data_IF_015860184104
#
_entry.id   IF_015860184104
#
_cell.length_a   1.000
_cell.length_b   1.000
_cell.length_c   1.000
_cell.angle_alpha   90.00
_cell.angle_beta   90.00
_cell.angle_gamma   90.00
#
_symmetry.space_group_name_H-M   'P 1'
#
loop_
_entity.id
_entity.type
_entity.pdbx_description
1 polymer ?
#
# COMPACT_ATOMS: atom_id res chain seq x y z
N UNK A 1 7.24 -27.78 49.47
CA UNK A 1 8.09 -28.09 48.39
C UNK A 1 8.56 -29.52 48.40
N UNK A 2 8.41 -30.09 46.79
CA UNK A 2 8.43 -31.25 46.79
C UNK A 2 7.01 -32.14 45.54
N UNK A 3 7.13 -31.64 44.31
CA UNK A 3 6.53 -32.62 43.44
C UNK A 3 6.74 -32.46 41.63
N UNK A 4 7.55 -31.71 41.71
CA UNK A 4 8.09 -31.44 40.02
C UNK A 4 9.36 -31.78 39.38
N UNK A 5 9.97 -32.71 40.37
CA UNK A 5 11.28 -33.53 39.80
C UNK A 5 11.16 -34.12 38.96
N UNK A 6 10.09 -34.80 39.03
CA UNK A 6 9.74 -36.61 37.52
C UNK A 6 8.94 -35.55 36.56
N UNK A 7 8.27 -34.57 36.31
CA UNK A 7 7.68 -34.01 35.50
C UNK A 7 8.67 -34.04 33.98
N UNK A 8 9.85 -33.36 34.18
CA UNK A 8 10.64 -33.14 33.20
C UNK A 8 11.77 -34.09 32.65
N UNK A 9 12.13 -35.27 33.02
CA UNK A 9 12.19 -36.29 32.62
C UNK A 9 11.34 -37.18 31.74
N UNK A 10 9.58 -37.21 32.36
CA UNK A 10 8.62 -37.67 31.59
C UNK A 10 8.32 -37.84 30.90
N UNK A 11 8.48 -36.17 30.37
CA UNK A 11 8.24 -34.93 29.08
C UNK A 11 9.50 -35.45 27.93
N UNK A 12 10.47 -35.80 28.37
CA UNK A 12 11.80 -36.11 27.69
C UNK A 12 11.39 -36.98 27.40
N UNK A 13 11.18 -38.38 28.11
CA UNK A 13 10.94 -39.73 27.69
C UNK A 13 10.08 -39.96 26.36
N UNK A 14 8.47 -39.41 27.33
CA UNK A 14 7.55 -38.99 25.92
C UNK A 14 7.55 -38.26 24.54
N UNK A 15 8.41 -36.97 24.93
CA UNK A 15 9.15 -36.61 23.89
C UNK A 15 9.76 -37.80 22.74
N UNK A 16 10.45 -38.58 23.14
CA UNK A 16 11.83 -39.32 22.50
C UNK A 16 10.97 -40.48 21.62
N UNK A 17 10.01 -40.87 22.66
CA UNK A 17 8.91 -41.86 22.25
C UNK A 17 8.00 -41.41 21.33
N UNK A 18 7.57 -40.37 21.34
CA UNK A 18 6.97 -40.00 20.34
C UNK A 18 7.25 -39.56 18.71
N UNK A 19 8.90 -39.09 18.62
CA UNK A 19 9.57 -38.66 18.25
C UNK A 19 10.31 -40.19 17.09
N UNK A 20 10.13 -41.19 18.07
CA UNK A 20 10.54 -42.60 17.57
C UNK A 20 9.42 -43.02 16.55
N UNK A 21 8.60 -42.59 17.74
CA UNK A 21 6.90 -43.51 16.13
C UNK A 21 6.51 -42.72 15.35
N UNK A 22 6.90 -41.47 15.79
CA UNK A 22 6.80 -40.73 14.23
C UNK A 22 7.73 -41.09 13.36
N UNK A 23 9.03 -41.36 13.20
CA UNK A 23 9.88 -41.48 12.42
C UNK A 23 9.23 -42.93 11.59
N UNK A 24 8.55 -43.55 11.87
CA UNK A 24 7.89 -44.80 10.93
C UNK A 24 7.15 -44.30 10.10
N UNK A 25 6.46 -43.70 9.73
CA UNK A 25 5.48 -42.89 9.41
C UNK A 25 5.74 -41.29 8.74
N UNK A 26 6.89 -40.76 9.19
CA UNK A 26 6.82 -39.59 7.92
C UNK A 26 8.07 -39.56 7.04
N UNK A 27 7.71 -39.96 6.00
CA UNK A 27 8.21 -40.16 5.23
C UNK A 27 9.53 -39.49 4.78
N UNK A 28 9.48 -37.75 5.37
CA UNK A 28 10.44 -37.16 5.58
C UNK A 28 11.79 -37.46 6.40
N UNK A 29 11.12 -37.66 7.86
CA UNK A 29 11.97 -38.20 9.14
C UNK A 29 12.71 -39.45 8.82
N UNK A 30 12.25 -40.64 7.60
CA UNK A 30 12.64 -41.63 7.26
C UNK A 30 14.09 -41.63 6.29
N UNK A 31 13.37 -40.61 5.31
CA UNK A 31 14.39 -40.58 4.44
C UNK A 31 14.70 -39.08 4.00
N UNK A 32 14.73 -37.83 4.33
CA UNK A 32 14.52 -36.62 4.02
C UNK A 32 15.22 -36.51 2.81
N UNK A 33 15.91 -37.23 2.10
CA UNK A 33 16.90 -36.77 0.83
C UNK A 33 15.84 -37.58 -0.10
N UNK A 34 15.28 -38.74 0.15
CA UNK A 34 14.35 -39.46 -0.61
C UNK A 34 12.91 -38.66 -0.91
N UNK A 35 12.26 -37.85 -0.11
CA UNK A 35 11.25 -37.26 0.05
C UNK A 35 11.69 -35.40 -0.75
N UNK A 36 12.90 -35.05 -0.28
CA UNK A 36 13.46 -33.97 -1.42
C UNK A 36 13.14 -34.35 -2.68
N UNK A 37 14.05 -35.29 -3.36
CA UNK A 37 14.18 -35.99 -4.36
C UNK A 37 12.78 -36.11 -5.45
N UNK A 38 12.16 -37.02 -4.56
CA UNK A 38 10.29 -36.93 -4.78
C UNK A 38 9.53 -35.81 -5.35
N UNK A 39 9.53 -34.90 -4.16
CA UNK A 39 8.86 -33.72 -4.57
C UNK A 39 9.72 -32.90 -5.63
N UNK A 40 10.86 -32.71 -5.59
CA UNK A 40 11.39 -32.22 -6.83
C UNK A 40 11.51 -32.18 -8.46
N UNK A 41 11.17 -34.08 -8.19
CA UNK A 41 10.82 -34.38 -8.98
C UNK A 41 9.39 -33.90 -9.88
N UNK A 42 8.59 -34.23 -8.76
CA UNK A 42 6.60 -33.85 -8.97
C UNK A 42 6.66 -32.05 -9.29
N UNK A 43 7.52 -31.45 -9.24
CA UNK A 43 7.47 -30.11 -8.84
C UNK A 43 8.01 -30.17 -9.95
N UNK A 44 9.47 -30.59 -10.87
CA UNK A 44 9.26 -30.81 -12.32
C UNK A 44 9.04 -31.45 -13.02
N UNK A 45 8.25 -32.19 -12.35
CA UNK A 45 7.44 -33.13 -13.87
C UNK A 45 5.73 -31.56 -14.11
N UNK A 46 5.43 -31.83 -13.07
CA UNK A 46 4.56 -30.43 -12.98
C UNK A 46 4.84 -29.23 -14.21
N UNK A 47 5.60 -28.75 -13.67
CA UNK A 47 6.79 -27.59 -14.52
C UNK A 47 6.63 -27.80 -15.89
N UNK A 48 7.45 -28.93 -15.64
CA UNK A 48 7.75 -29.74 -17.88
C UNK A 48 6.37 -29.67 -17.92
N UNK A 49 4.65 -30.28 -17.68
CA UNK A 49 3.93 -30.34 -18.13
C UNK A 49 2.82 -28.93 -18.52
N UNK A 50 3.01 -27.97 -17.16
CA UNK A 50 3.09 -26.40 -17.11
C UNK A 50 3.71 -25.83 -18.68
N UNK A 51 4.96 -26.02 -19.01
CA UNK A 51 5.88 -25.61 -19.43
C UNK A 51 5.66 -26.27 -21.00
N UNK A 52 5.23 -27.67 -21.24
CA UNK A 52 4.53 -28.05 -22.96
C UNK A 52 3.37 -27.41 -22.73
N UNK A 53 2.45 -27.62 -21.84
CA UNK A 53 1.04 -26.76 -21.82
C UNK A 53 0.95 -24.86 -23.02
N UNK A 54 2.61 -24.46 -21.83
CA UNK A 54 2.15 -22.62 -22.48
C UNK A 54 2.89 -22.96 -23.37
N UNK A 55 3.82 -23.66 -24.05
CA UNK A 55 4.46 -23.60 -25.62
C UNK A 55 3.15 -24.05 -26.14
N UNK A 56 2.07 -25.18 -25.79
CA UNK A 56 1.48 -25.61 -26.70
C UNK A 56 0.50 -24.37 -27.27
N UNK A 57 -0.29 -24.00 -25.93
CA UNK A 57 -1.11 -22.44 -26.42
C UNK A 57 -0.49 -21.15 -26.74
N UNK A 58 0.60 -20.89 -26.59
CA UNK A 58 1.64 -20.10 -27.61
C UNK A 58 2.15 -20.68 -28.52
N UNK A 59 1.99 -22.24 -29.14
CA UNK A 59 2.62 -22.44 -30.62
C UNK A 59 1.54 -21.71 -31.99
N UNK A 60 2.34 -21.55 -32.79
CA UNK A 60 2.12 -20.91 -33.53
C UNK A 60 0.94 -21.69 -34.85
N UNK A 61 1.11 -23.02 -34.25
CA UNK A 61 -0.05 -23.69 -34.92
C UNK A 61 -1.42 -24.24 -34.33
N UNK A 62 -1.56 -23.11 -32.91
CA UNK A 62 -2.62 -23.15 -32.65
C UNK A 62 -3.28 -22.29 -32.39
N UNK A 63 -2.41 -21.01 -32.75
CA UNK A 63 -2.70 -19.31 -33.18
C UNK A 63 -3.48 -19.45 -34.55
N UNK A 64 -4.68 -19.93 -34.62
CA UNK A 64 -5.61 -18.92 -35.10
C UNK A 64 -5.12 -17.47 -34.27
N UNK A 65 -3.93 -17.21 -34.86
CA UNK A 65 -3.81 -15.21 -34.61
C UNK A 65 -4.82 -15.20 -35.23
N UNK A 66 -6.57 -15.00 -34.44
CA UNK A 66 -6.82 -13.40 -34.13
C UNK A 66 -5.60 -12.49 -34.25
N UNK A 67 -5.20 -12.20 -35.13
CA UNK A 67 -4.63 -10.88 -35.12
C UNK A 67 -5.37 -9.36 -35.06
N UNK A 68 -5.88 -9.57 -33.61
CA UNK A 68 -6.22 -9.08 -32.77
C UNK A 68 -6.35 -7.36 -33.57
N UNK A 69 -7.27 -7.06 -34.57
CA UNK A 69 -6.86 -5.91 -35.46
C UNK A 69 -6.95 -4.78 -34.41
N UNK A 70 -5.87 -4.43 -34.42
CA UNK A 70 -5.45 -3.06 -33.79
C UNK A 70 -6.47 -1.80 -34.51
N UNK A 71 -6.81 -1.10 -33.21
CA UNK A 71 -8.40 0.04 -33.60
C UNK A 71 -7.05 0.94 -33.97
N UNK A 72 -7.41 1.68 -34.68
CA UNK A 72 -7.72 3.37 -35.08
C UNK A 72 -8.30 4.12 -33.19
N UNK A 73 -7.24 4.41 -32.64
CA UNK A 73 -7.65 5.26 -31.41
C UNK A 73 -9.01 6.33 -32.07
N UNK A 74 -8.92 6.72 -32.61
CA UNK A 74 -10.19 7.86 -33.48
C UNK A 74 -11.06 7.27 -33.57
N UNK A 75 -11.59 5.65 -33.91
CA UNK A 75 -12.42 5.33 -34.33
C UNK A 75 -13.01 4.11 -33.13
N UNK A 76 -12.15 4.21 -31.78
CA UNK A 76 -12.83 3.55 -30.77
C UNK A 76 -13.72 3.96 -30.32
N UNK A 77 -14.85 3.38 -29.48
CA UNK A 77 -16.12 3.76 -29.23
C UNK A 77 -16.39 4.42 -27.80
N UNK A 78 -16.84 6.00 -27.89
CA UNK A 78 -16.50 6.61 -26.28
C UNK A 78 -17.38 6.73 -25.93
N UNK A 79 -17.74 6.07 -24.27
CA UNK A 79 -18.26 6.23 -23.46
C UNK A 79 -18.63 7.08 -22.42
N UNK A 80 -17.15 7.75 -22.10
CA UNK A 80 -16.89 8.93 -20.95
C UNK A 80 -15.78 9.89 -21.12
N UNK A 81 -15.51 10.55 -20.70
CA UNK A 81 -14.70 11.26 -20.63
C UNK A 81 -13.15 10.53 -20.70
N UNK A 82 -12.99 9.81 -19.51
CA UNK A 82 -11.70 8.91 -19.79
C UNK A 82 -11.28 8.65 -20.98
N UNK A 83 -12.10 7.35 -21.87
CA UNK A 83 -12.41 7.15 -22.84
C UNK A 83 -11.87 8.16 -24.03
N UNK A 84 -12.26 9.60 -23.72
CA UNK A 84 -11.98 10.91 -24.30
C UNK A 84 -10.78 11.20 -24.33
N UNK A 85 -10.13 10.89 -22.95
CA UNK A 85 -8.83 11.40 -22.37
C UNK A 85 -7.32 10.09 -22.86
N UNK A 86 -7.61 9.22 -22.70
CA UNK A 86 -7.59 8.39 -23.15
C UNK A 86 -6.96 7.90 -24.69
N UNK A 87 -7.98 7.90 -25.51
CA UNK A 87 -7.74 7.62 -26.86
C UNK A 87 -7.49 8.55 -27.45
N UNK A 88 -8.02 9.82 -27.17
CA UNK A 88 -7.29 11.06 -27.32
C UNK A 88 -5.40 11.05 -27.55
N UNK A 89 -4.91 10.80 -26.27
CA UNK A 89 -3.93 11.00 -26.47
C UNK A 89 -3.35 9.62 -27.26
N UNK A 90 -3.65 8.53 -27.06
CA UNK A 90 -3.04 7.94 -27.95
C UNK A 90 -3.15 8.00 -29.34
N UNK A 91 -4.26 8.56 -30.18
CA UNK A 91 -4.16 9.26 -31.72
C UNK A 91 -3.40 9.96 -31.93
N UNK A 92 -3.24 11.09 -31.12
CA UNK A 92 -2.04 12.24 -30.97
C UNK A 92 -0.55 11.38 -30.83
N UNK A 93 -0.18 10.47 -30.35
CA UNK A 93 0.88 10.21 -30.32
C UNK A 93 0.94 8.45 -31.13
N UNK A 94 0.33 8.52 -32.42
CA UNK A 94 0.58 7.59 -33.40
C UNK A 94 -0.28 6.08 -32.90
N UNK A 95 -0.35 5.91 -31.58
CA UNK A 95 -0.80 4.71 -30.57
C UNK A 95 -1.98 3.77 -30.97
N UNK A 96 -1.52 2.35 -31.95
CA UNK A 96 -3.22 2.06 -31.84
C UNK A 96 -3.35 1.67 -30.51
N UNK A 97 -4.81 1.42 -30.85
CA UNK A 97 -5.64 0.55 -29.53
C UNK A 97 -5.57 -0.82 -30.19
N UNK A 98 -5.16 -1.58 -28.36
CA UNK A 98 -5.93 -3.15 -28.67
C UNK A 98 -7.18 -3.02 -29.04
N UNK A 99 -8.24 -4.31 -29.03
CA UNK A 99 -9.58 -4.23 -29.55
C UNK A 99 -10.69 -4.86 -28.72
N UNK A 100 -11.33 -4.51 -28.64
CA UNK A 100 -12.56 -4.29 -27.34
C UNK A 100 -12.23 -5.79 -27.03
N UNK A 101 -12.31 -6.08 -25.52
CA UNK A 101 -11.84 -7.44 -25.04
C UNK A 101 -13.57 -8.14 -25.35
N UNK A 102 -13.45 -9.58 -25.36
CA UNK A 102 -14.55 -10.56 -25.46
C UNK A 102 -15.11 -10.65 -24.30
N UNK A 103 -16.50 -11.00 -24.01
CA UNK A 103 -17.23 -11.09 -23.21
C UNK A 103 -16.72 -11.88 -21.84
N UNK A 104 -16.05 -12.98 -22.31
CA UNK A 104 -15.65 -13.85 -21.44
C UNK A 104 -14.34 -13.29 -20.64
N UNK A 105 -13.41 -12.48 -21.65
CA UNK A 105 -11.72 -11.65 -20.95
C UNK A 105 -12.99 -10.48 -19.94
N UNK A 106 -13.96 -9.89 -20.39
CA UNK A 106 -14.07 -8.17 -19.30
C UNK A 106 -14.77 -8.95 -18.39
N UNK A 107 -15.63 -10.12 -18.27
CA UNK A 107 -16.13 -10.49 -16.97
C UNK A 107 -15.40 -11.08 -15.98
N UNK A 108 -14.35 -12.12 -16.62
CA UNK A 108 -13.21 -12.29 -15.81
C UNK A 108 -12.15 -11.03 -15.10
N UNK A 109 -11.48 -9.95 -15.81
CA UNK A 109 -10.75 -8.70 -15.23
C UNK A 109 -11.62 -7.93 -14.79
N UNK A 110 -13.01 -7.83 -14.94
CA UNK A 110 -13.78 -7.01 -13.79
C UNK A 110 -14.12 -7.42 -12.67
N UNK A 111 -14.49 -8.65 -12.30
CA UNK A 111 -14.63 -9.36 -11.53
C UNK A 111 -13.17 -9.65 -10.64
N UNK A 112 -12.37 -9.77 -11.17
CA UNK A 112 -11.14 -9.74 -10.54
C UNK A 112 -10.50 -8.78 -9.78
N UNK A 113 -10.59 -7.52 -10.75
CA UNK A 113 -10.56 -6.36 -10.40
C UNK A 113 -11.10 -5.55 -9.82
N UNK A 114 -12.42 -5.48 -9.25
CA UNK A 114 -13.27 -5.26 -8.54
C UNK A 114 -13.46 -6.25 -7.23
N UNK A 115 -13.54 -7.34 -7.19
CA UNK A 115 -13.79 -8.55 -6.11
C UNK A 115 -12.28 -9.24 -6.15
N UNK A 116 -11.62 -9.48 -6.84
CA UNK A 116 -10.34 -10.08 -6.31
C UNK A 116 -11.07 -11.76 -6.66
N UNK A 117 -11.79 -12.19 -7.31
CA UNK A 117 -12.57 -13.10 -7.37
C UNK A 117 -12.58 -13.74 -8.77
N UNK A 118 -12.33 -15.11 -8.98
CA UNK A 118 -13.05 -15.38 -10.71
C UNK A 118 -14.87 -15.31 -10.64
N UNK A 119 -15.60 -15.33 -11.18
CA UNK A 119 -16.43 -15.56 -11.97
C UNK A 119 -17.17 -17.40 -11.35
N UNK A 120 -18.12 -17.69 -10.83
CA UNK A 120 -18.31 -19.00 -11.16
C UNK A 120 -18.92 -19.70 -12.53
N UNK A 121 -18.83 -20.54 -12.59
CA UNK A 121 -19.04 -21.54 -14.21
C UNK A 121 -20.39 -20.79 -14.79
N UNK A 122 -21.47 -21.21 -13.75
CA UNK A 122 -22.87 -20.74 -13.77
C UNK A 122 -23.04 -19.18 -14.23
N UNK A 123 -22.46 -18.09 -13.50
CA UNK A 123 -22.15 -16.61 -13.77
C UNK A 123 -21.73 -16.31 -15.21
N UNK A 124 -20.28 -17.25 -15.71
CA UNK A 124 -19.69 -17.38 -16.95
C UNK A 124 -20.99 -17.42 -17.74
N UNK A 125 -21.73 -18.81 -17.79
CA UNK A 125 -22.46 -18.83 -19.23
C UNK A 125 -23.76 -17.92 -19.14
N UNK A 126 -24.10 -17.63 -17.79
CA UNK A 126 -25.26 -16.82 -17.85
C UNK A 126 -24.89 -15.10 -18.51
N UNK A 127 -23.61 -14.97 -18.21
CA UNK A 127 -23.34 -13.73 -18.84
C UNK A 127 -22.62 -13.82 -20.48
N UNK A 128 -22.50 -14.95 -20.73
CA UNK A 128 -22.01 -15.12 -22.27
C UNK A 128 -23.16 -14.84 -22.87
N UNK A 129 -23.96 -15.49 -22.38
CA UNK A 129 -25.80 -16.06 -23.50
C UNK A 129 -26.34 -15.11 -23.11
N UNK A 130 -26.42 -13.77 -22.13
CA UNK A 130 -26.88 -12.79 -22.08
C UNK A 130 -26.83 -11.91 -23.38
N UNK A 131 -27.57 -10.86 -23.75
CA UNK A 131 -27.65 -10.81 -25.08
C UNK A 131 -28.14 -8.73 -24.54
N UNK A 132 -28.26 -8.93 -23.38
CA UNK A 132 -28.79 -7.19 -23.23
C UNK A 132 -27.30 -6.27 -23.35
N UNK A 133 -27.75 -5.42 -24.37
CA UNK A 133 -26.32 -4.43 -24.60
C UNK A 133 -25.66 -3.35 -23.58
N UNK A 134 -26.73 -3.56 -22.18
CA UNK A 134 -26.12 -3.23 -21.25
C UNK A 134 -25.46 -3.89 -20.03
N UNK A 135 -25.34 -5.08 -20.53
CA UNK A 135 -24.97 -6.08 -19.48
C UNK A 135 -23.10 -6.27 -18.52
N UNK A 136 -22.62 -5.39 -19.50
CA UNK A 136 -21.10 -4.99 -18.90
C UNK A 136 -21.33 -3.82 -17.99
N UNK A 137 -22.65 -3.01 -18.40
CA UNK A 137 -22.89 -1.89 -17.46
C UNK A 137 -23.33 -2.15 -16.14
N UNK A 138 -24.52 -3.34 -16.21
CA UNK A 138 -24.89 -3.56 -14.92
C UNK A 138 -24.46 -5.02 -13.96
N UNK A 139 -23.64 -5.36 -14.67
CA UNK A 139 -22.51 -6.15 -14.09
C UNK A 139 -21.28 -5.67 -13.26
N UNK A 140 -21.12 -4.09 -13.81
CA UNK A 140 -20.42 -3.17 -13.13
C UNK A 140 -20.75 -2.75 -11.74
N UNK A 141 -22.23 -2.25 -11.96
CA UNK A 141 -23.21 -1.89 -10.91
C UNK A 141 -22.92 -2.62 -9.61
N UNK A 142 -23.34 -4.20 -10.41
CA UNK A 142 -23.77 -5.27 -9.17
C UNK A 142 -22.21 -4.97 -8.50
N UNK A 143 -21.03 -5.41 -8.94
CA UNK A 143 -20.16 -5.50 -8.37
C UNK A 143 -19.94 -4.73 -7.83
N UNK A 144 -19.52 -3.25 -7.78
CA UNK A 144 -19.03 -1.59 -7.02
C UNK A 144 -20.42 -2.06 -6.30
N UNK A 145 -19.80 -1.86 -4.70
CA UNK A 145 -20.91 -1.68 -3.53
C UNK A 145 -20.80 -3.46 -2.95
N UNK A 146 -20.87 -3.93 -3.64
CA UNK A 146 -20.80 -5.80 -3.04
C UNK A 146 -19.96 -5.89 -1.61
N UNK A 147 -20.22 -7.08 -1.08
CA UNK A 147 -19.92 -7.25 -0.17
C UNK A 147 -17.85 -7.39 -0.20
N UNK A 148 -17.70 -8.15 -1.57
CA UNK A 148 -16.52 -8.55 -1.61
C UNK A 148 -15.94 -7.16 -2.43
N UNK A 149 -16.23 -6.28 -3.37
CA UNK A 149 -16.02 -4.90 -3.29
C UNK A 149 -15.17 -4.34 -2.04
N UNK A 150 -15.77 -4.06 -1.09
CA UNK A 150 -15.74 -4.03 0.48
C UNK A 150 -14.43 -4.32 0.69
N UNK A 151 -14.92 -5.75 0.92
CA UNK A 151 -13.48 -6.17 1.54
C UNK A 151 -12.25 -6.31 0.60
N UNK A 152 -12.51 -6.46 -0.27
CA UNK A 152 -10.86 -6.28 -1.47
C UNK A 152 -10.53 -4.81 -1.67
N UNK A 153 -11.14 -3.79 -1.70
CA UNK A 153 -10.98 -2.26 -1.76
C UNK A 153 -10.34 -1.77 -0.26
N UNK A 154 -10.89 -2.58 0.74
CA UNK A 154 -10.39 -2.14 2.60
C UNK A 154 -9.24 -2.92 2.23
N UNK A 155 -8.65 -4.04 1.80
CA UNK A 155 -7.64 -4.73 2.03
C UNK A 155 -6.28 -3.84 1.30
N UNK A 156 -6.97 -3.36 -0.14
CA UNK A 156 -6.22 -2.27 -1.17
C UNK A 156 -5.42 -1.37 -0.45
N UNK A 157 -6.15 -0.48 0.22
CA UNK A 157 -5.93 0.64 1.39
C UNK A 157 -5.23 -0.16 2.68
N UNK A 158 -5.65 -1.09 3.01
CA UNK A 158 -5.02 -1.58 4.12
C UNK A 158 -3.54 -2.04 3.77
N UNK A 159 -2.76 -2.45 2.67
CA UNK A 159 -1.50 -2.75 2.30
C UNK A 159 -0.89 -1.37 2.14
N UNK A 160 -1.56 -0.45 0.69
CA UNK A 160 -1.45 1.04 0.83
C UNK A 160 -0.50 1.48 1.89
N UNK A 161 -1.76 1.74 3.31
CA UNK A 161 -1.52 2.46 4.54
C UNK A 161 -0.95 1.87 5.51
N UNK A 162 -0.30 0.46 5.20
CA UNK A 162 0.49 -0.52 6.27
C UNK A 162 -0.34 -0.96 7.39
N UNK A 163 -1.62 -1.32 7.49
CA UNK A 163 -2.18 -1.58 8.28
C UNK A 163 -2.07 -3.05 9.15
N UNK A 164 -1.03 -3.03 10.21
CA UNK A 164 -0.60 -3.79 10.74
C UNK A 164 -0.49 -4.06 12.03
N UNK A 165 -1.02 -4.57 13.37
CA UNK A 165 -0.67 -4.79 14.89
C UNK A 165 1.12 -4.18 14.85
N UNK A 166 1.81 -4.85 14.21
CA UNK A 166 3.14 -4.43 14.47
C UNK A 166 3.76 -4.32 13.41
N UNK A 167 5.23 -3.79 13.69
CA UNK A 167 6.35 -3.71 12.50
C UNK A 167 7.41 -3.48 13.24
N UNK A 168 8.94 -3.47 12.47
CA UNK A 168 10.13 -2.78 13.28
C UNK A 168 10.35 -1.52 13.23
N UNK A 169 9.39 -1.34 13.57
CA UNK A 169 9.63 0.30 14.31
C UNK A 169 8.40 0.87 15.05
N UNK A 170 7.16 0.20 14.91
CA UNK A 170 5.89 0.53 15.38
C UNK A 170 4.63 -0.84 16.17
N UNK A 171 4.49 -0.41 17.31
CA UNK A 171 3.73 -1.44 17.51
C UNK A 171 2.38 -0.90 18.10
N UNK A 172 1.23 -1.04 17.41
CA UNK A 172 -0.39 -0.27 17.37
C UNK A 172 -1.09 -1.22 17.99
N UNK A 173 -0.87 -2.24 18.77
CA UNK A 173 -1.66 -3.13 19.03
C UNK A 173 -2.31 -3.97 18.36
N UNK A 174 -3.42 -5.10 18.58
CA UNK A 174 -4.28 -5.40 17.55
C UNK A 174 -5.37 -4.72 17.56
N UNK A 175 -5.94 -3.50 18.78
CA UNK A 175 -6.76 -2.86 18.97
C UNK A 175 -6.51 -1.80 17.86
N UNK A 176 -5.36 -1.29 17.74
CA UNK A 176 -5.26 0.05 16.58
C UNK A 176 -5.02 -0.54 15.23
N UNK A 177 -4.66 -2.22 14.84
CA UNK A 177 -4.54 -2.36 13.80
C UNK A 177 -6.27 -2.32 12.96
N UNK A 178 -7.13 -2.85 14.23
CA UNK A 178 -8.89 -3.18 14.27
C UNK A 178 -9.48 -1.71 14.26
N UNK A 179 -9.14 -0.97 14.27
CA UNK A 179 -9.74 0.47 14.43
C UNK A 179 -9.25 0.78 13.28
N UNK A 180 -8.38 0.94 13.01
CA UNK A 180 -7.86 1.69 11.24
C UNK A 180 -8.69 0.30 10.32
N UNK A 181 -8.16 -0.69 10.11
CA UNK A 181 -8.90 -1.43 9.20
C UNK A 181 -10.66 -1.07 8.95
N UNK A 182 -11.45 -1.41 10.40
CA UNK A 182 -12.82 -0.71 10.44
C UNK A 182 -12.95 0.59 9.97
N UNK A 183 -12.14 2.05 10.39
CA UNK A 183 -12.36 3.29 9.12
C UNK A 183 -11.99 3.07 7.92
N UNK A 184 -11.36 2.30 7.36
CA UNK A 184 -11.08 2.09 5.81
C UNK A 184 -12.24 1.26 5.40
N UNK A 185 -12.72 -0.05 6.13
CA UNK A 185 -13.83 -0.36 5.82
C UNK A 185 -15.02 0.48 5.53
N UNK A 186 -15.27 1.09 6.73
CA UNK A 186 -16.26 2.31 6.68
C UNK A 186 -15.85 2.92 5.24
N UNK A 187 -15.39 3.74 5.51
CA UNK A 187 -14.90 4.63 4.59
C UNK A 187 -14.84 4.19 3.00
N UNK A 188 -14.73 2.37 2.69
CA UNK A 188 -14.93 2.08 1.42
C UNK A 188 -16.44 1.63 1.57
N UNK A 189 -16.65 1.16 2.24
CA UNK A 189 -18.43 0.90 1.95
C UNK A 189 -19.30 2.37 2.26
N UNK A 190 -19.23 2.99 2.96
CA UNK A 190 -19.68 4.61 2.63
C UNK A 190 -19.77 5.35 1.19
N UNK A 191 -18.86 4.90 0.45
CA UNK A 191 -18.27 5.64 -0.34
C UNK A 191 -17.75 6.98 -0.58
N UNK A 192 -16.88 7.18 0.53
CA UNK A 192 -16.45 8.44 1.05
C UNK A 192 -15.16 9.31 0.26
N UNK A 193 -15.37 9.95 -0.29
CA UNK A 193 -14.03 10.86 -1.33
C UNK A 193 -13.21 10.63 -0.80
N UNK A 194 -11.97 10.48 -1.71
CA UNK A 194 -10.78 9.97 -1.58
C UNK A 194 -9.80 10.84 -0.68
N UNK A 195 -10.47 12.42 -1.69
CA UNK A 195 -9.84 13.53 -1.33
C UNK A 195 -10.24 13.80 0.28
N UNK A 196 -11.08 13.43 0.97
CA UNK A 196 -11.66 13.48 2.44
C UNK A 196 -11.03 12.72 3.23
N UNK A 197 -10.72 11.59 2.78
CA UNK A 197 -10.14 10.61 3.74
C UNK A 197 -8.85 10.62 3.13
N UNK A 198 -7.81 10.95 2.91
CA UNK A 198 -6.40 11.68 2.52
C UNK A 198 -6.68 12.78 3.69
N UNK A 199 -7.28 13.37 3.73
CA UNK A 199 -7.29 14.88 4.53
C UNK A 199 -7.91 14.37 6.02
N UNK A 200 -8.26 13.31 6.28
CA UNK A 200 -8.40 12.87 7.55
C UNK A 200 -7.45 11.75 8.26
N UNK A 201 -6.52 11.20 7.36
CA UNK A 201 -5.25 10.28 7.37
C UNK A 201 -4.25 11.04 8.05
N UNK A 202 -4.06 12.36 7.12
CA UNK A 202 -2.86 13.25 7.18
C UNK A 202 -3.01 14.22 8.36
N UNK A 203 -4.21 14.80 8.83
CA UNK A 203 -4.91 15.14 9.60
C UNK A 203 -4.90 14.85 10.85
N UNK A 204 -4.85 13.68 11.25
CA UNK A 204 -5.60 12.53 12.14
C UNK A 204 -5.08 12.96 13.71
N UNK A 205 -5.93 13.12 14.80
CA UNK A 205 -5.72 13.61 15.86
C UNK A 205 -6.73 12.73 16.67
N UNK A 206 -5.85 12.60 18.20
CA UNK A 206 -6.91 11.68 19.08
C UNK A 206 -5.57 10.36 19.62
N UNK A 207 -7.06 9.42 19.85
CA UNK A 207 -6.90 8.36 20.30
C UNK A 207 -6.95 6.77 19.15
N UNK A 208 -5.51 6.41 18.69
CA UNK A 208 -5.38 5.41 18.07
C UNK A 208 -6.64 4.46 17.54
N UNK A 209 -6.73 3.95 19.59
CA UNK A 209 -8.12 2.77 19.59
C UNK A 209 -9.44 3.17 19.38
N UNK A 210 -9.47 4.63 19.66
CA UNK A 210 -11.22 4.65 19.05
C UNK A 210 -11.24 5.99 17.71
N UNK A 211 -10.16 6.25 16.99
CA UNK A 211 -9.84 6.91 15.58
C UNK A 211 -9.35 6.31 15.18
N UNK A 212 -9.90 5.61 13.44
CA UNK A 212 -8.89 4.44 13.37
C UNK A 212 -7.62 5.38 12.46
N UNK A 213 -8.11 6.33 11.85
CA UNK A 213 -7.31 7.08 11.09
C UNK A 213 -6.06 7.41 11.48
N UNK A 214 -5.97 7.69 12.78
CA UNK A 214 -5.05 8.11 13.62
C UNK A 214 -4.02 7.02 13.92
N UNK A 215 -4.01 6.07 13.84
CA UNK A 215 -2.85 4.88 13.24
C UNK A 215 -2.00 5.01 11.73
N UNK A 216 -2.38 5.91 11.20
CA UNK A 216 -1.35 6.16 9.56
C UNK A 216 -0.13 7.22 10.12
N UNK A 217 -0.33 8.44 10.68
CA UNK A 217 0.86 8.61 11.39
C UNK A 217 1.51 8.21 12.57
N UNK A 218 0.66 7.19 13.08
CA UNK A 218 1.63 6.20 14.23
C UNK A 218 2.20 5.66 13.87
N UNK A 219 1.51 4.85 12.56
CA UNK A 219 2.60 4.26 11.45
C UNK A 219 3.66 4.36 10.53
N UNK A 220 3.84 5.62 10.88
CA UNK A 220 4.85 6.46 9.94
C UNK A 220 6.15 6.83 10.60
N UNK A 221 5.66 6.65 12.03
CA UNK A 221 7.25 6.65 12.98
C UNK A 221 8.78 6.38 12.55
N UNK A 222 9.06 6.40 12.52
CA UNK A 222 11.03 6.11 12.51
C UNK A 222 11.07 5.39 13.67
N UNK A 223 11.99 4.39 13.89
CA UNK A 223 12.73 4.53 14.97
C UNK A 223 14.15 4.46 15.07
N UNK A 224 14.39 4.30 15.87
CA UNK A 224 16.15 4.55 16.31
C UNK A 224 16.77 5.59 15.49
N UNK A 225 16.16 6.82 15.86
CA UNK A 225 17.31 8.10 15.21
C UNK A 225 16.67 9.14 16.05
N UNK A 226 17.01 10.44 15.44
CA UNK A 226 16.20 11.75 15.94
C UNK A 226 15.03 11.61 15.58
N UNK A 227 14.04 12.60 16.24
CA UNK A 227 12.81 12.98 15.89
C UNK A 227 12.75 13.41 14.48
N UNK A 228 13.54 14.00 14.13
CA UNK A 228 14.21 14.16 12.34
C UNK A 228 13.63 13.40 11.22
N UNK A 229 13.72 12.15 11.60
CA UNK A 229 13.65 10.86 10.97
C UNK A 229 12.47 10.72 10.84
N UNK A 230 11.71 10.55 11.53
CA UNK A 230 10.38 10.54 11.84
C UNK A 230 9.73 11.49 10.84
N UNK A 231 10.25 12.84 11.14
CA UNK A 231 9.11 13.95 9.97
C UNK A 231 9.31 13.62 8.79
N UNK A 232 10.64 13.53 8.24
CA UNK A 232 11.11 12.49 7.03
C UNK A 232 9.89 11.75 6.79
N UNK A 233 10.16 10.28 7.34
CA UNK A 233 9.51 9.16 6.90
C UNK A 233 7.81 9.38 6.90
N UNK A 234 7.53 10.20 7.83
CA UNK A 234 5.92 10.79 7.25
C UNK A 234 6.20 11.60 6.07
N UNK A 235 6.93 12.64 5.81
CA UNK A 235 6.80 13.39 4.13
C UNK A 235 7.43 11.84 3.67
N UNK A 236 8.02 10.88 3.59
CA UNK A 236 7.77 10.65 2.49
C UNK A 236 6.42 9.78 2.16
N UNK A 237 5.99 9.03 2.88
CA UNK A 237 4.79 8.30 3.36
C UNK A 237 4.06 8.74 2.58
N UNK A 238 3.79 10.12 3.30
CA UNK A 238 2.88 11.09 2.27
C UNK A 238 2.63 11.21 1.10
N UNK A 239 4.10 11.40 0.44
CA UNK A 239 4.35 11.88 -1.21
C UNK A 239 4.06 10.37 -1.78
N UNK A 240 4.63 9.53 -1.18
CA UNK A 240 4.40 7.78 -1.91
C UNK A 240 3.29 7.39 -1.78
N UNK A 241 2.29 7.25 -0.75
CA UNK A 241 0.96 6.65 -1.01
C UNK A 241 -0.15 7.81 -1.06
N UNK A 242 -0.21 9.53 -1.34
CA UNK A 242 -1.11 10.07 -1.68
C UNK A 242 -0.74 10.88 -2.72
N UNK A 243 0.37 10.75 -3.38
CA UNK A 243 1.29 11.66 -4.88
C UNK A 243 1.83 10.40 -5.95
N UNK A 244 2.17 9.25 -5.56
CA UNK A 244 2.57 8.42 -6.11
C UNK A 244 4.19 9.04 -6.53
N UNK A 245 4.58 9.93 -5.69
CA UNK A 245 6.11 10.52 -5.27
C UNK A 245 7.15 9.57 -4.63
N UNK A 246 7.59 8.36 -5.10
CA UNK A 246 8.79 7.95 -4.09
C UNK A 246 10.15 9.09 -3.91
N UNK A 247 10.33 9.57 -5.15
CA UNK A 247 11.72 10.21 -5.03
C UNK A 247 12.22 11.34 -4.33
N UNK A 248 10.80 11.08 -3.06
CA UNK A 248 11.08 12.24 -1.90
C UNK A 248 11.82 11.69 -0.91
N UNK A 249 12.37 10.41 -0.54
CA UNK A 249 13.00 9.26 0.12
C UNK A 249 14.71 9.64 -0.64
N UNK A 250 14.89 9.67 -1.63
CA UNK A 250 15.89 9.91 -2.24
C UNK A 250 16.67 11.23 -2.20
N UNK A 251 15.55 12.45 -2.08
CA UNK A 251 15.80 14.05 -1.80
C UNK A 251 15.72 14.19 -0.61
N UNK A 252 15.68 13.28 0.89
CA UNK A 252 15.76 13.43 2.09
C UNK A 252 17.41 13.02 2.05
N UNK A 253 17.70 12.68 1.31
CA UNK A 253 19.47 12.15 1.64
C UNK A 253 20.70 13.28 0.70
N UNK A 254 19.82 13.47 -0.55
CA UNK A 254 20.73 14.46 -1.45
C UNK A 254 20.18 15.15 -2.47
N UNK A 255 20.15 16.37 -3.11
CA UNK A 255 19.51 16.69 -4.33
C UNK A 255 19.66 16.19 -5.17
N UNK A 256 18.38 16.40 -5.86
CA UNK A 256 17.97 15.53 -7.15
C UNK A 256 18.91 15.88 -8.47
N UNK A 257 19.77 16.64 -8.53
CA UNK A 257 20.31 17.51 -9.64
C UNK A 257 21.34 16.04 -10.00
N UNK A 258 21.95 15.64 -10.91
CA UNK A 258 22.46 14.40 -11.41
C UNK A 258 21.79 13.00 -11.17
N UNK A 259 21.74 12.65 -10.51
CA UNK A 259 20.56 11.33 -9.61
C UNK A 259 19.41 11.01 -9.80
N UNK A 260 18.30 12.47 -10.16
CA UNK A 260 16.87 11.65 -10.71
C UNK A 260 16.47 11.82 -11.87
N UNK A 261 17.76 12.81 -12.57
CA UNK A 261 17.32 12.76 -14.21
C UNK A 261 16.51 11.93 -15.31
N UNK A 262 17.41 11.02 -14.68
CA UNK A 262 16.47 9.80 -15.71
C UNK A 262 15.14 8.59 -15.08
N UNK A 263 15.04 9.12 -13.65
CA UNK A 263 13.97 8.78 -13.32
C UNK A 263 12.60 9.11 -12.89
N UNK A 264 13.42 10.75 -12.38
CA UNK A 264 11.79 11.66 -11.98
C UNK A 264 12.63 13.24 -12.47
N UNK A 265 12.14 13.77 -13.68
CA UNK A 265 12.54 15.02 -13.80
C UNK A 265 11.85 16.32 -12.98
N UNK A 266 11.20 16.18 -12.81
CA UNK A 266 10.67 17.09 -11.27
C UNK A 266 11.21 17.05 -10.18
N UNK A 267 11.39 15.69 -9.95
CA UNK A 267 12.60 15.46 -8.88
C UNK A 267 14.16 16.05 -9.35
N UNK A 268 14.18 16.03 -10.10
CA UNK A 268 15.81 16.35 -10.63
C UNK A 268 16.30 17.78 -10.33
N UNK A 269 15.11 18.66 -10.24
CA UNK A 269 15.16 19.78 -9.94
C UNK A 269 15.13 20.30 -8.30
N UNK A 270 14.62 19.39 -7.68
CA UNK A 270 14.54 19.65 -6.27
C UNK A 270 15.65 19.79 -5.76
N UNK A 271 15.63 20.39 -4.69
CA UNK A 271 16.94 20.41 -3.31
C UNK A 271 16.24 19.96 -2.31
N UNK A 272 17.42 18.96 -1.69
CA UNK A 272 16.96 18.16 -0.39
C UNK A 272 16.48 19.62 0.60
N UNK A 273 16.71 20.74 0.75
CA UNK A 273 15.86 22.06 1.42
C UNK A 273 14.40 21.71 1.64
N UNK A 274 14.21 21.83 0.04
CA UNK A 274 12.82 21.61 -0.03
C UNK A 274 11.72 20.50 0.56
N UNK A 275 12.76 19.23 0.64
CA UNK A 275 12.01 17.89 0.93
C UNK A 275 12.14 18.61 2.99
N UNK A 276 12.63 19.03 3.73
CA UNK A 276 13.02 19.48 4.74
C UNK A 276 11.92 20.34 5.27
N UNK A 277 11.81 21.15 4.18
CA UNK A 277 10.60 21.67 4.54
C UNK A 277 9.20 21.22 4.32
N UNK A 278 8.96 19.89 3.68
CA UNK A 278 7.89 19.21 3.52
C UNK A 278 7.83 18.47 5.04
N UNK A 279 8.97 18.09 5.10
CA UNK A 279 9.17 17.53 6.87
C UNK A 279 8.92 17.95 7.99
N UNK A 280 8.92 19.85 7.59
CA UNK A 280 8.79 20.42 8.97
C UNK A 280 6.98 20.93 8.71
N UNK A 281 6.18 20.16 8.34
CA UNK A 281 4.77 19.96 8.56
C UNK A 281 4.80 19.18 9.76
N UNK A 282 5.55 18.25 9.68
CA UNK A 282 5.46 17.16 10.90
C UNK A 282 5.83 17.18 11.95
N UNK A 283 6.90 18.55 12.15
CA UNK A 283 7.46 18.77 13.44
C UNK A 283 6.91 19.06 14.52
N UNK A 284 5.83 19.44 14.86
CA UNK A 284 4.90 19.42 15.60
C UNK A 284 4.26 18.37 15.79
N UNK A 285 3.85 17.05 15.44
CA UNK A 285 3.21 15.68 15.81
C UNK A 285 3.66 15.54 16.86
N UNK A 286 3.12 15.06 17.83
CA UNK A 286 3.55 14.63 19.45
C UNK A 286 2.73 13.47 19.59
N UNK A 287 3.15 12.08 19.97
CA UNK A 287 2.64 11.12 20.03
C UNK A 287 3.34 10.37 20.88
N UNK A 288 2.22 10.44 21.81
CA UNK A 288 2.50 10.13 23.85
C UNK A 288 1.95 8.59 23.74
N UNK A 289 2.60 7.77 24.00
CA UNK A 289 2.62 5.99 23.93
C UNK A 289 1.84 5.64 25.28
N UNK A 290 0.47 5.19 25.37
CA UNK A 290 -0.05 4.96 27.10
C UNK A 290 -0.42 3.52 26.95
N UNK A 291 0.34 3.32 28.02
CA UNK A 291 -0.14 1.70 28.69
C UNK A 291 -1.65 1.75 28.86
N UNK A 292 -2.08 0.88 28.37
CA UNK A 292 -3.62 0.71 29.07
C UNK A 292 -4.07 -0.68 29.88
N UNK A 293 -3.14 -1.82 29.65
CA UNK A 293 -2.80 -2.79 30.14
C UNK A 293 -1.72 -3.65 30.52
N UNK A 294 -1.60 -3.89 31.56
CA UNK A 294 0.26 -5.00 31.57
C UNK A 294 0.25 -6.29 32.10
N UNK A 295 -1.13 -7.01 32.00
CA UNK A 295 -1.53 -8.24 31.74
C UNK A 295 -2.66 -8.89 31.32
N UNK A 296 -2.67 -9.78 30.12
CA UNK A 296 -1.27 -10.51 30.27
C UNK A 296 -0.53 -10.56 29.15
N UNK A 297 -0.11 -9.31 28.48
CA UNK A 297 0.59 -8.49 28.02
C UNK A 297 0.04 -6.84 28.11
N UNK A 298 1.50 -5.97 27.89
CA UNK A 298 1.81 -5.01 27.43
C UNK A 298 0.37 -4.40 26.40
N UNK A 299 -0.63 -3.89 26.46
CA UNK A 299 -1.03 -3.06 25.46
C UNK A 299 -0.95 -1.58 25.44
N UNK A 300 -1.24 -0.99 24.88
CA UNK A 300 -0.63 0.55 24.61
C UNK A 300 -1.67 0.77 23.20
N UNK A 301 -1.95 2.39 23.70
CA UNK A 301 -2.36 3.33 22.23
C UNK A 301 -1.64 4.42 22.34
N UNK A 302 -1.46 5.12 21.48
CA UNK A 302 -1.37 6.42 20.81
C UNK A 302 -2.06 7.55 21.07
N UNK A 303 -1.59 8.67 21.69
CA UNK A 303 -2.46 9.86 21.57
C UNK A 303 -1.32 10.63 20.37
N UNK A 304 -2.48 11.07 19.49
CA UNK A 304 -1.42 11.74 18.81
C UNK A 304 -1.95 13.23 18.64
N UNK A 305 -1.15 14.65 18.76
CA UNK A 305 -1.12 15.61 18.75
C UNK A 305 -0.71 16.57 18.10
N UNK A 306 -1.12 17.91 17.68
CA UNK A 306 -0.35 18.63 16.80
C UNK A 306 0.00 19.99 18.37
N UNK A 307 1.50 19.81 18.45
CA UNK A 307 2.14 21.24 19.70
C UNK A 307 1.50 22.33 19.09
N UNK A 308 1.59 23.24 19.77
CA UNK A 308 1.39 24.77 19.51
C UNK A 308 2.97 25.11 18.82
N UNK A 309 4.18 24.82 19.00
CA UNK A 309 5.65 25.25 18.29
C UNK A 309 6.08 23.94 18.55
N UNK A 310 6.94 23.81 17.69
CA UNK A 310 8.19 23.18 17.48
C UNK A 310 8.52 24.05 15.71
N UNK A 311 9.96 23.14 15.51
CA UNK A 311 10.55 23.47 13.96
C UNK A 311 11.50 22.29 13.82
N UNK A 312 11.38 22.57 12.23
CA UNK A 312 12.33 21.03 12.06
C UNK A 312 13.71 21.56 12.34
N UNK A 313 14.34 20.98 13.26
CA UNK A 313 15.72 21.92 13.71
C UNK A 313 16.58 21.05 12.78
N UNK A 314 17.78 21.58 12.42
CA UNK A 314 19.14 21.43 11.31
C UNK A 314 20.41 21.40 12.97
N UNK A 315 20.19 20.18 13.87
CA UNK A 315 21.12 19.47 14.71
C UNK A 315 21.22 18.52 14.66
N UNK A 316 20.93 17.79 13.41
CA UNK A 316 21.57 15.89 13.67
C UNK A 316 22.80 15.74 13.20
N UNK A 317 23.07 14.99 14.27
CA UNK A 317 24.88 14.49 13.51
C UNK A 317 24.59 12.82 13.25
N UNK A 318 23.99 12.28 13.55
CA UNK A 318 23.59 10.79 13.73
C UNK A 318 22.49 10.69 13.54
N UNK A 319 21.84 9.39 12.80
CA UNK A 319 20.26 8.95 12.35
C UNK A 319 20.43 8.53 11.39
N UNK A 320 18.95 7.74 10.46
CA UNK A 320 18.99 6.73 9.59
C UNK A 320 19.37 7.36 8.40
N UNK A 321 19.49 9.28 7.79
CA UNK A 321 19.68 9.93 7.30
C UNK A 321 21.01 10.92 7.41
N UNK A 322 21.62 11.31 6.24
CA UNK A 322 22.60 12.09 6.16
C UNK A 322 22.77 13.20 7.25
N UNK A 323 23.27 13.72 7.60
CA UNK A 323 23.67 14.97 9.09
C UNK A 323 22.86 16.30 8.34
N UNK A 324 21.87 16.90 9.00
CA UNK A 324 21.21 17.81 9.05
C UNK A 324 21.99 18.79 9.91
N UNK A 325 22.67 19.85 9.19
CA UNK A 325 23.57 20.99 9.73
C UNK A 325 22.93 22.66 9.46
N UNK A 326 23.10 23.61 10.31
CA UNK A 326 22.50 24.61 9.95
C UNK A 326 23.31 25.17 8.69
N UNK A 327 22.17 26.00 7.74
CA UNK A 327 22.80 26.73 6.39
C UNK A 327 23.33 27.93 6.34
N UNK A 328 24.08 28.56 6.40
CA UNK A 328 24.05 30.19 6.00
C UNK A 328 23.59 30.71 7.63
N UNK A 329 24.19 29.92 8.80
CA UNK A 329 23.52 30.41 10.46
C UNK A 329 22.55 29.73 10.30
N UNK A 330 21.49 29.80 9.05
CA UNK A 330 19.92 29.56 9.84
C UNK A 330 20.17 27.49 10.62
N UNK A 331 19.61 27.70 11.61
CA UNK A 331 19.59 26.14 12.41
C UNK A 331 18.38 25.62 12.46
N UNK A 332 17.15 26.09 11.52
CA UNK A 332 15.80 25.04 11.06
C UNK A 332 15.38 25.23 9.92
N UNK A 333 14.57 24.66 9.69
CA UNK A 333 13.61 25.16 8.13
C UNK A 333 12.17 25.31 8.38
N UNK A 334 11.72 26.02 7.91
CA UNK A 334 10.22 26.20 7.91
C UNK A 334 9.28 25.33 7.03
N UNK A 335 8.17 25.08 7.37
CA UNK A 335 6.94 24.53 5.90
C UNK A 335 7.41 25.29 5.14
N UNK A 336 7.06 24.40 3.91
CA UNK A 336 7.29 24.69 2.57
C UNK A 336 7.03 23.34 1.68
N UNK A 337 5.53 23.17 1.55
CA UNK A 337 4.87 22.53 0.07
C UNK A 337 6.01 22.50 -1.05
N UNK A 338 6.57 21.43 -1.08
CA UNK A 338 7.23 21.35 -2.70
C UNK A 338 6.09 21.45 -3.55
N UNK A 339 5.42 20.63 -3.91
CA UNK A 339 4.54 19.90 -4.82
C UNK A 339 3.64 21.50 -5.39
N UNK A 340 2.89 22.12 -4.37
CA UNK A 340 1.95 22.82 -4.46
C UNK A 340 2.45 24.48 -4.34
N UNK A 341 1.75 25.54 -5.44
CA UNK A 341 1.96 27.08 -5.31
C UNK A 341 0.77 27.23 -4.30
N UNK A 342 0.21 26.63 -2.99
CA UNK A 342 -0.83 26.79 -2.69
C UNK A 342 -0.49 28.44 -1.71
N UNK A 343 -1.92 28.79 -0.62
CA UNK A 343 -2.10 30.09 0.37
C UNK A 343 -0.85 29.61 2.06
N UNK A 344 -0.17 28.75 1.39
CA UNK A 344 0.78 28.19 2.91
C UNK A 344 -0.33 28.24 4.10
N UNK A 345 -0.16 28.28 5.18
CA UNK A 345 -0.94 27.28 6.76
C UNK A 345 -1.97 29.03 6.42
N UNK A 346 -3.05 28.48 6.85
CA UNK A 346 -4.07 29.66 6.82
C UNK A 346 -4.64 29.84 8.51
N UNK A 347 -4.98 31.13 8.79
CA UNK A 347 -4.64 31.30 10.16
C UNK A 347 -6.60 30.20 11.03
N UNK A 348 -5.75 29.52 12.40
CA UNK A 348 -6.66 28.65 13.18
C UNK A 348 -6.52 26.99 12.40
N UNK A 349 -5.75 26.91 11.92
CA UNK A 349 -5.29 25.86 11.11
C UNK A 349 -4.16 24.99 11.44
N UNK A 350 -3.80 24.08 11.64
CA UNK A 350 -2.53 22.99 12.03
C UNK A 350 -1.97 22.82 10.59
N UNK A 351 -0.61 22.69 11.14
CA UNK A 351 0.49 22.00 9.92
C UNK A 351 -0.24 20.99 9.20
N UNK A 352 -1.11 19.98 9.79
CA UNK A 352 -1.22 18.72 8.98
C UNK A 352 -2.34 19.29 8.46
N UNK A 353 -3.91 20.12 8.63
CA UNK A 353 -4.65 20.36 8.21
C UNK A 353 -4.43 21.18 6.95
N UNK A 354 -3.26 21.97 7.00
CA UNK A 354 -3.03 22.94 5.73
C UNK A 354 -2.43 21.96 4.84
N UNK A 355 -1.46 21.21 5.08
CA UNK A 355 -0.58 20.38 4.39
C UNK A 355 -1.86 19.08 4.07
N UNK A 356 -2.63 18.92 4.29
CA UNK A 356 -3.53 17.41 3.99
C UNK A 356 -4.21 18.66 3.31
N UNK A 357 -4.98 20.08 3.07
CA UNK A 357 -5.50 21.14 1.75
C UNK A 357 -4.45 20.80 0.93
N UNK A 358 -3.50 21.43 1.01
CA UNK A 358 -2.37 21.71 -0.12
C UNK A 358 -2.00 20.41 -1.13
N UNK A 359 -2.43 19.01 -0.18
CA UNK A 359 -1.75 17.61 -1.26
C UNK A 359 -3.41 17.80 -1.71
N UNK A 360 -4.56 17.52 -1.33
CA UNK A 360 -5.15 17.23 -1.79
C UNK A 360 -5.84 17.97 -3.26
N UNK A 361 -5.18 19.24 -3.02
CA UNK A 361 -5.55 20.14 -4.08
C UNK A 361 -4.69 20.19 -5.13
N UNK A 362 -3.61 19.45 -4.97
CA UNK A 362 -2.22 19.37 -6.32
C UNK A 362 -3.02 18.39 -7.62
N UNK A 363 -2.61 18.62 -8.40
CA UNK A 363 -3.01 18.34 -9.65
C UNK A 363 -2.18 16.27 -10.03
N UNK A 364 -1.28 16.20 -8.91
CA UNK A 364 -0.45 14.51 -8.77
C UNK A 364 -1.51 13.87 -7.94
N UNK A 365 -2.04 14.60 -6.88
CA UNK A 365 -2.90 13.66 -5.87
C UNK A 365 -4.32 13.22 -6.69
N UNK A 366 -4.73 14.13 -7.93
CA UNK A 366 -5.67 13.35 -9.17
C UNK A 366 -5.21 12.29 -9.34
N UNK A 367 -4.09 12.56 -9.91
CA UNK A 367 -2.98 11.41 -11.01
C UNK A 367 -2.39 10.37 -10.19
N UNK A 368 -2.15 10.50 -8.86
CA UNK A 368 -1.68 9.14 -7.99
C UNK A 368 -2.88 8.26 -7.96
#
# INVERSE_FOLDING_TARGET
MRRQWFTLPILIAASAILLAAAKSDCVFLRNPDEFMLKTERLRKADSELTSRIAMYVSSPLTAEQATAQMLNPAAAPRKNFIDDAIFGRMAAAGIQSAPIASDAEFLRSVTLDLTGRIPSGPEVVAFIFDTDPSKRDAKIDALIGSPEFIDKWTMFFGDLYRVNAQSGSVNRDIYGRDAFYLYLKDAVSTNKPYDQMARELIAAEGDSFEHGEVNWPVGNTVAMGPAQDTYDGQAVNLASMFLGINSVDCLLCHDGARHLDQVNLWGSTQMRRNMWGLSAYFARVRMQRQVTATMPRQIAKYIVTDAAGGEYQLNTVSGNRTARRPIEGVGFVPPKNPFATGSGIEPGETRRQALARQITSDIQFSRA
#
